data_IF_798848007918
#
_entry.id   IF_798848007918
#
_cell.length_a   1.000
_cell.length_b   1.000
_cell.length_c   1.000
_cell.angle_alpha   90.00
_cell.angle_beta   90.00
_cell.angle_gamma   90.00
#
_symmetry.space_group_name_H-M   'P 1'
#
loop_
_entity.id
_entity.type
_entity.pdbx_description
1 polymer ?
#
# COMPACT_ATOMS: atom_id res chain seq x y z
N UNK A 1 24.23 -14.90 -9.43
CA UNK A 1 23.16 -15.26 -8.37
C UNK A 1 22.56 -13.88 -8.16
N UNK A 2 21.29 -13.92 -7.43
CA UNK A 2 21.30 -12.29 -6.78
C UNK A 2 21.54 -12.60 -5.34
N UNK A 3 21.52 -11.65 -4.98
CA UNK A 3 21.78 -11.56 -3.55
C UNK A 3 20.35 -12.06 -2.47
N UNK A 4 20.10 -12.27 -1.76
CA UNK A 4 18.67 -12.70 -0.60
C UNK A 4 17.76 -11.34 -0.88
N UNK A 5 18.80 -9.82 -0.56
CA UNK A 5 18.46 -8.75 -0.95
C UNK A 5 17.76 -8.24 -1.97
N UNK A 6 18.51 -8.79 -3.01
CA UNK A 6 18.23 -7.87 -4.06
C UNK A 6 16.76 -9.32 -4.53
N UNK A 7 16.90 -9.94 -4.57
CA UNK A 7 15.22 -11.59 -4.51
C UNK A 7 14.14 -10.34 -3.91
N UNK A 8 14.01 -10.50 -2.39
CA UNK A 8 12.92 -9.59 -1.73
C UNK A 8 13.13 -8.47 -2.23
N UNK A 9 13.63 -7.47 -2.92
CA UNK A 9 13.50 -6.28 -3.66
C UNK A 9 12.61 -6.10 -4.58
N UNK A 10 13.07 -7.40 -5.51
CA UNK A 10 12.62 -7.95 -7.03
C UNK A 10 10.70 -8.28 -6.58
N UNK A 11 10.47 -9.20 -5.69
CA UNK A 11 9.32 -9.74 -5.13
C UNK A 11 8.41 -8.69 -4.65
N UNK A 12 9.26 -7.48 -3.80
CA UNK A 12 8.55 -6.25 -3.83
C UNK A 12 7.90 -5.55 -5.01
N UNK A 13 8.82 -5.50 -5.85
CA UNK A 13 8.86 -4.76 -7.08
C UNK A 13 7.31 -5.90 -8.20
N UNK A 14 7.36 -7.27 -8.27
CA UNK A 14 6.27 -7.65 -8.28
C UNK A 14 5.18 -7.41 -8.04
N UNK A 15 5.04 -7.58 -6.63
CA UNK A 15 3.56 -7.10 -6.28
C UNK A 15 3.41 -5.60 -5.80
N UNK A 16 4.32 -4.35 -6.15
CA UNK A 16 3.73 -3.33 -6.28
C UNK A 16 3.03 -3.00 -7.86
N UNK A 17 4.04 -3.74 -8.64
CA UNK A 17 3.60 -3.42 -10.17
C UNK A 17 1.67 -4.22 -9.78
N UNK A 18 1.75 -5.36 -9.12
CA UNK A 18 0.47 -6.00 -9.27
C UNK A 18 -0.80 -5.20 -8.36
N UNK A 19 -0.63 -4.39 -7.45
CA UNK A 19 -1.09 -3.29 -6.35
C UNK A 19 -1.81 -2.46 -7.18
N UNK A 20 -0.86 -1.92 -8.43
CA UNK A 20 -0.99 -0.57 -9.59
C UNK A 20 -2.01 -1.30 -10.36
N UNK A 21 -1.75 -2.14 -10.93
CA UNK A 21 -3.01 -2.90 -11.45
C UNK A 21 -4.19 -2.86 -11.01
N UNK A 22 -4.65 -3.12 -9.44
CA UNK A 22 -6.02 -3.24 -8.88
C UNK A 22 -6.46 -2.27 -8.94
N UNK A 23 -5.48 -0.98 -8.46
CA UNK A 23 -6.40 0.27 -8.50
C UNK A 23 -6.11 0.50 -9.91
N UNK A 24 -5.90 0.14 -10.70
CA UNK A 24 -6.50 1.02 -12.17
C UNK A 24 -7.71 0.45 -12.47
N UNK A 25 -8.21 -0.97 -11.92
CA UNK A 25 -9.08 -1.66 -12.27
C UNK A 25 -10.27 -1.06 -10.88
N UNK A 26 -10.13 -0.79 -9.93
CA UNK A 26 -11.14 -0.20 -8.95
C UNK A 26 -11.42 0.91 -9.26
N UNK A 27 -10.74 1.83 -9.86
CA UNK A 27 -11.44 3.19 -10.62
C UNK A 27 -12.04 2.52 -11.74
N UNK A 28 -12.22 1.50 -12.40
CA UNK A 28 -13.28 1.49 -13.34
C UNK A 28 -14.49 0.93 -12.93
N UNK A 29 -14.18 0.24 -11.60
CA UNK A 29 -15.29 -0.50 -10.70
C UNK A 29 -16.12 0.22 -9.77
N UNK A 30 -15.43 1.57 -9.37
CA UNK A 30 -16.45 2.97 -8.76
C UNK A 30 -15.86 4.25 -8.70
N UNK A 31 -16.24 5.21 -9.43
CA UNK A 31 -15.79 6.86 -9.41
C UNK A 31 -15.32 7.39 -8.20
N UNK A 32 -15.86 6.79 -6.65
CA UNK A 32 -15.80 6.95 -5.70
C UNK A 32 -14.23 6.42 -4.94
N UNK A 33 -13.76 7.48 -4.72
CA UNK A 33 -12.12 7.34 -4.26
C UNK A 33 -12.13 6.85 -2.92
N UNK A 34 -13.12 6.78 -1.85
CA UNK A 34 -13.58 6.86 -0.21
C UNK A 34 -13.72 4.97 -0.72
N UNK A 35 -14.62 4.83 -1.75
CA UNK A 35 -14.52 3.49 -1.64
C UNK A 35 -13.72 2.24 -1.92
N UNK A 36 -12.60 2.80 -2.70
CA UNK A 36 -11.90 2.27 -3.06
C UNK A 36 -10.64 2.07 -1.89
N UNK A 37 -10.22 3.54 -1.34
CA UNK A 37 -9.47 3.78 0.08
C UNK A 37 -9.70 2.17 1.14
N UNK A 38 -11.12 2.56 1.01
CA UNK A 38 -11.51 1.33 2.36
C UNK A 38 -11.83 -0.17 2.05
N UNK A 39 -11.52 -0.32 0.31
CA UNK A 39 -11.30 -1.51 -0.22
C UNK A 39 -9.94 -2.28 -0.02
N UNK A 40 -8.68 -1.37 -0.37
CA UNK A 40 -7.82 -1.21 -0.03
C UNK A 40 -7.36 -2.18 1.00
N UNK A 41 -8.07 -0.70 2.28
CA UNK A 41 -7.66 -0.95 3.59
C UNK A 41 -8.23 -2.48 4.04
N UNK A 42 -9.27 -2.88 3.57
CA UNK A 42 -10.02 -4.08 3.93
C UNK A 42 -9.11 -5.12 3.51
N UNK A 43 -8.60 -5.07 2.17
CA UNK A 43 -7.77 -6.48 1.80
C UNK A 43 -6.48 -6.76 2.48
N UNK A 44 -6.11 -5.78 3.19
CA UNK A 44 -4.71 -5.60 4.56
C UNK A 44 -5.09 -6.75 5.43
N UNK A 45 -6.82 -5.93 6.07
CA UNK A 45 -7.35 -6.90 6.98
C UNK A 45 -7.46 -8.42 6.62
N UNK A 46 -8.17 -8.50 5.63
CA UNK A 46 -7.90 -9.99 5.42
C UNK A 46 -6.86 -10.76 5.16
N UNK A 47 -5.85 -9.94 4.42
CA UNK A 47 -4.63 -10.72 4.56
C UNK A 47 -3.69 -11.11 5.37
N UNK A 48 -4.09 -10.74 6.56
CA UNK A 48 -3.90 -11.15 8.04
C UNK A 48 -4.84 -11.87 8.68
N UNK A 49 -5.79 -12.04 8.19
CA UNK A 49 -6.59 -12.56 9.33
C UNK A 49 -6.35 -14.07 9.76
N UNK A 50 -6.91 -14.20 10.87
CA UNK A 50 -6.52 -15.48 11.59
C UNK A 50 -5.00 -15.29 12.28
N UNK A 51 -4.35 -14.66 11.45
CA UNK A 51 -2.94 -14.47 11.99
C UNK A 51 -2.50 -13.33 12.69
N UNK A 52 -2.80 -12.13 12.34
CA UNK A 52 -2.51 -10.86 13.33
C UNK A 52 -3.90 -10.51 13.67
N UNK A 53 -4.42 -10.14 15.29
CA UNK A 53 -5.22 -9.31 15.90
C UNK A 53 -5.32 -7.51 14.89
N UNK A 54 -7.02 -7.47 14.96
CA UNK A 54 -7.04 -5.99 14.29
C UNK A 54 -6.48 -5.10 14.60
N UNK A 55 -6.25 -4.59 15.93
CA UNK A 55 -5.24 -3.86 16.15
C UNK A 55 -3.67 -3.79 15.68
N UNK A 56 -3.21 -4.89 16.26
CA UNK A 56 -1.76 -4.74 15.47
C UNK A 56 -1.58 -4.72 14.09
N UNK A 57 -2.70 -5.20 13.13
CA UNK A 57 -2.61 -4.74 12.05
C UNK A 57 -2.91 -3.31 11.66
N UNK A 58 -3.61 -2.90 12.11
CA UNK A 58 -3.94 -0.77 11.83
C UNK A 58 -2.60 -0.34 12.50
N UNK A 59 -1.59 -0.68 13.96
CA UNK A 59 -0.56 -0.14 14.00
C UNK A 59 0.90 -0.75 12.71
N UNK A 60 0.37 -1.60 12.05
CA UNK A 60 1.40 -1.96 11.18
C UNK A 60 1.31 -1.24 9.74
N UNK A 61 -0.41 -1.12 9.49
CA UNK A 61 -0.60 0.22 8.47
C UNK A 61 0.12 1.47 8.66
N UNK A 62 -0.14 2.09 10.13
CA UNK A 62 0.27 3.72 10.36
C UNK A 62 1.82 3.29 10.46
N UNK A 63 2.49 2.63 10.78
CA UNK A 63 3.98 2.54 10.79
C UNK A 63 4.56 2.54 9.38
N UNK A 64 4.04 1.94 8.48
CA UNK A 64 4.12 1.91 6.85
C UNK A 64 3.69 3.66 6.45
N UNK A 65 2.29 4.10 6.61
CA UNK A 65 1.73 5.40 6.44
C UNK A 65 3.35 6.47 6.83
N UNK A 66 3.81 6.40 8.06
CA UNK A 66 4.62 7.35 9.03
C UNK A 66 5.71 6.93 7.72
N UNK A 67 6.53 6.23 7.44
CA UNK A 67 7.69 5.82 6.50
C UNK A 67 7.02 6.86 4.69
N UNK A 68 6.35 6.50 4.79
CA UNK A 68 6.12 6.74 2.87
C UNK A 68 5.51 8.33 3.26
N UNK A 69 5.09 8.95 4.10
CA UNK A 69 4.63 10.26 4.29
C UNK A 69 5.77 11.21 4.13
N UNK A 70 7.21 11.46 4.15
CA UNK A 70 7.88 12.10 3.76
C UNK A 70 8.53 12.15 2.32
N UNK A 71 8.38 10.45 1.75
CA UNK A 71 8.51 10.56 -0.13
C UNK A 71 7.35 11.60 -0.43
N UNK A 72 6.46 11.32 -0.35
CA UNK A 72 5.01 11.93 -0.75
C UNK A 72 4.29 13.38 -0.18
N UNK A 73 4.92 13.57 1.06
CA UNK A 73 4.88 15.25 0.82
C UNK A 73 5.53 16.60 0.24
N UNK A 74 6.60 16.32 0.08
CA UNK A 74 7.78 17.10 -0.79
C UNK A 74 7.47 17.45 -2.42
N UNK A 75 6.47 17.27 -2.69
CA UNK A 75 6.40 17.36 -4.55
C UNK A 75 5.69 19.06 -4.34
N UNK A 76 5.01 19.86 -3.39
CA UNK A 76 4.48 21.09 -3.77
C UNK A 76 5.85 22.23 -3.53
N UNK A 77 6.07 22.68 -4.59
CA UNK A 77 7.08 23.89 -4.32
C UNK A 77 6.02 25.06 -4.30
N UNK A 78 6.29 25.58 -3.03
CA UNK A 78 5.03 26.93 -2.58
C UNK A 78 5.81 28.01 -3.62
N UNK A 79 4.50 28.12 -4.45
CA UNK A 79 4.88 29.22 -5.07
C UNK A 79 4.94 30.82 -4.16
N UNK A 80 5.75 31.01 -3.91
CA UNK A 80 6.53 32.20 -3.35
C UNK A 80 6.97 33.22 -4.56
#
# INVERSE_FOLDING_TARGET
>A
MATPNEENFNDYKRAERKALELLAAMKAATPKKVDIELALLVAIFELHKGSVPADKIAAIVQGHLKQMVPFYGEKHPVAG
#
